data_IF_887188753381
#
_entry.id   IF_887188753381
#
_cell.length_a   1.000
_cell.length_b   1.000
_cell.length_c   1.000
_cell.angle_alpha   90.00
_cell.angle_beta   90.00
_cell.angle_gamma   90.00
#
_symmetry.space_group_name_H-M   'P 1'
#
loop_
_entity.id
_entity.type
_entity.pdbx_description
1 polymer ?
#
# COMPACT_ATOMS: atom_id res chain seq x y z
N UNK A 1 37.65 -2.57 24.98
CA UNK A 1 36.99 -3.39 25.65
C UNK A 1 36.21 -3.58 27.27
N UNK A 2 36.84 -2.72 28.03
CA UNK A 2 36.59 -2.37 29.71
C UNK A 2 34.75 -1.95 29.47
N UNK A 3 35.05 -0.85 28.25
CA UNK A 3 33.71 -0.10 28.67
C UNK A 3 32.20 -0.91 28.56
N UNK A 4 32.30 -2.06 27.50
CA UNK A 4 31.19 -3.19 26.91
C UNK A 4 31.12 -3.98 28.39
N UNK A 5 31.75 -4.67 28.98
CA UNK A 5 32.09 -5.27 30.52
C UNK A 5 31.42 -4.09 31.72
N UNK A 6 31.73 -3.01 31.63
CA UNK A 6 31.15 -1.93 32.84
C UNK A 6 29.71 -1.52 32.29
N UNK A 7 29.44 -1.38 30.99
CA UNK A 7 28.04 -1.24 30.43
C UNK A 7 26.84 -2.23 31.25
N UNK A 8 27.45 -4.08 30.71
CA UNK A 8 26.89 -4.68 31.02
C UNK A 8 26.00 -4.76 32.42
N UNK A 9 27.31 -4.72 33.35
CA UNK A 9 27.58 -4.97 34.82
C UNK A 9 26.33 -3.37 34.76
N UNK A 10 26.67 -2.14 34.49
CA UNK A 10 25.89 -0.85 34.70
C UNK A 10 24.27 -1.43 34.99
N UNK A 11 24.08 -1.95 33.63
CA UNK A 11 22.48 -2.28 33.15
C UNK A 11 22.19 -3.58 33.86
N UNK A 12 22.75 -4.41 34.64
CA UNK A 12 22.81 -5.61 35.44
C UNK A 12 22.35 -5.04 37.10
N UNK A 13 23.03 -3.22 37.16
CA UNK A 13 22.71 -3.01 38.59
C UNK A 13 21.36 -2.18 38.49
N UNK A 14 21.05 -2.02 37.76
CA UNK A 14 19.52 -0.89 37.46
C UNK A 14 18.53 -2.06 36.72
N UNK A 15 17.95 -3.12 37.26
CA UNK A 15 17.75 -4.19 36.26
C UNK A 15 16.06 -3.84 35.63
N UNK A 16 15.18 -2.54 36.66
CA UNK A 16 13.78 -2.38 36.75
C UNK A 16 14.09 -0.85 35.25
N UNK A 17 14.55 -0.51 35.21
CA UNK A 17 15.10 1.10 34.38
C UNK A 17 15.89 0.30 32.60
N UNK A 18 16.41 -0.72 33.59
CA UNK A 18 16.72 -1.33 31.62
C UNK A 18 15.83 -2.62 31.18
N UNK A 19 14.96 -2.60 32.50
CA UNK A 19 14.47 -3.44 31.52
C UNK A 19 12.99 -2.71 30.79
N UNK A 20 12.54 -1.23 31.78
CA UNK A 20 11.73 -0.60 30.91
C UNK A 20 11.94 0.12 29.92
N UNK A 21 13.64 0.61 29.68
CA UNK A 21 14.12 1.39 28.64
C UNK A 21 14.41 0.47 27.66
N UNK A 22 14.79 -1.20 27.93
CA UNK A 22 14.42 -2.46 26.85
C UNK A 22 12.99 -2.34 26.21
N UNK A 23 11.74 -2.64 26.84
CA UNK A 23 10.39 -2.40 26.48
C UNK A 23 10.20 -1.33 25.57
N UNK A 24 10.72 -0.46 25.88
CA UNK A 24 9.55 1.24 25.60
C UNK A 24 11.01 1.37 23.84
N UNK A 25 12.03 0.45 23.86
CA UNK A 25 12.71 0.29 22.89
C UNK A 25 12.26 -0.36 21.71
N UNK A 26 11.94 -1.49 22.29
CA UNK A 26 11.34 -2.74 21.71
C UNK A 26 9.87 -2.50 21.38
N UNK A 27 9.27 -1.60 21.46
CA UNK A 27 7.86 -1.21 21.25
C UNK A 27 7.88 -0.14 20.52
N UNK A 28 8.78 0.91 20.33
CA UNK A 28 9.16 1.80 19.22
C UNK A 28 9.58 1.37 17.94
N UNK A 29 10.66 0.18 17.96
CA UNK A 29 10.85 -0.86 16.88
C UNK A 29 9.81 -1.77 16.39
N UNK A 30 9.09 -2.27 17.46
CA UNK A 30 7.90 -3.37 16.96
C UNK A 30 6.86 -2.52 16.67
N UNK A 31 6.09 -1.21 16.93
CA UNK A 31 5.15 -0.98 15.84
C UNK A 31 5.69 -0.44 15.25
N UNK A 32 6.60 0.30 14.74
CA UNK A 32 7.27 0.74 13.06
C UNK A 32 7.23 -0.40 12.61
N UNK A 33 7.75 -1.40 12.73
CA UNK A 33 7.81 -2.58 12.32
C UNK A 33 6.32 -3.27 12.28
N UNK A 34 5.75 -3.55 12.88
CA UNK A 34 4.49 -3.69 12.81
C UNK A 34 3.12 -2.93 11.61
N UNK A 35 3.61 -1.79 11.85
CA UNK A 35 3.06 -1.18 10.68
C UNK A 35 3.62 -1.07 9.16
N UNK A 36 4.65 -1.48 9.48
CA UNK A 36 5.28 -1.56 7.85
C UNK A 36 5.02 -3.22 7.10
N UNK A 37 4.59 -3.77 7.93
CA UNK A 37 4.15 -5.26 7.74
C UNK A 37 2.67 -5.10 7.52
N UNK A 38 2.00 -4.83 8.47
CA UNK A 38 0.73 -4.92 8.10
C UNK A 38 0.76 -4.43 6.64
N UNK A 39 0.95 -3.04 6.59
CA UNK A 39 0.54 -2.03 5.13
C UNK A 39 1.85 -3.48 4.09
N UNK A 40 2.50 -4.04 4.33
CA UNK A 40 2.88 -4.56 3.16
C UNK A 40 1.93 -6.02 3.23
N UNK A 41 1.32 -6.24 3.97
CA UNK A 41 0.38 -7.49 4.12
C UNK A 41 -1.18 -7.38 3.23
N UNK A 42 -1.45 -5.58 3.42
CA UNK A 42 -2.63 -5.25 3.39
C UNK A 42 -2.67 -4.41 2.15
N UNK A 43 -1.81 -3.93 1.62
CA UNK A 43 -1.46 -2.86 0.42
C UNK A 43 -0.69 -3.68 -0.40
N UNK A 44 0.10 -4.24 -0.31
CA UNK A 44 1.16 -5.56 -1.35
C UNK A 44 0.91 -7.25 -0.92
N UNK A 45 -0.52 -6.99 -0.42
CA UNK A 45 -0.73 -8.56 -0.72
C UNK A 45 -0.89 -8.57 -2.12
N UNK A 46 -0.19 -9.91 -2.28
CA UNK A 46 0.11 -10.14 -3.99
C UNK A 46 -1.33 -10.08 -4.70
N UNK A 47 -1.14 -8.78 -5.54
CA UNK A 47 -2.27 -9.65 -6.40
C UNK A 47 -1.64 -10.50 -7.20
N UNK A 48 -2.18 -11.69 -7.27
CA UNK A 48 -1.84 -12.72 -7.86
C UNK A 48 -1.89 -12.91 -9.51
N UNK A 49 -0.59 -11.71 -9.96
CA UNK A 49 0.17 -11.59 -10.97
C UNK A 49 1.39 -12.29 -11.06
N UNK A 50 1.47 -12.67 -11.58
CA UNK A 50 2.68 -13.50 -12.39
C UNK A 50 3.62 -12.90 -12.21
N UNK A 51 3.93 -11.41 -12.19
CA UNK A 51 5.24 -10.63 -12.34
C UNK A 51 4.91 -9.41 -11.96
N UNK A 52 4.80 -8.80 -10.48
CA UNK A 52 4.42 -7.76 -10.16
C UNK A 52 5.62 -6.24 -9.91
N UNK A 53 6.93 -7.06 -11.37
CA UNK A 53 7.95 -5.94 -11.75
C UNK A 53 7.91 -5.47 -12.85
N UNK A 54 6.81 -6.42 -13.75
CA UNK A 54 6.65 -5.87 -15.21
C UNK A 54 4.90 -4.81 -14.96
N UNK A 55 4.55 -4.77 -13.79
CA UNK A 55 3.53 -4.40 -13.75
C UNK A 55 3.56 -2.58 -13.80
N UNK A 56 3.07 -1.53 -14.73
CA UNK A 56 3.28 -0.26 -15.14
C UNK A 56 1.99 0.29 -14.77
N UNK A 57 1.78 1.06 -13.58
CA UNK A 57 0.93 2.07 -13.95
C UNK A 57 1.12 3.52 -14.68
N UNK A 58 0.24 3.80 -15.59
CA UNK A 58 0.45 5.00 -16.64
C UNK A 58 -0.64 5.78 -15.87
N UNK A 59 -0.23 6.54 -15.72
CA UNK A 59 -0.82 7.89 -15.20
C UNK A 59 -1.05 9.52 -15.67
N UNK A 60 -1.80 10.09 -16.15
CA UNK A 60 -1.47 11.46 -16.67
C UNK A 60 -1.19 12.08 -15.78
N UNK A 61 -0.23 12.75 -15.99
CA UNK A 61 0.64 13.91 -15.17
C UNK A 61 -0.25 15.14 -15.99
N UNK A 62 -1.07 15.57 -15.50
CA UNK A 62 -1.67 16.13 -15.71
C UNK A 62 -1.55 17.44 -14.36
N UNK A 63 -0.52 18.77 -15.39
CA UNK A 63 -0.36 19.80 -14.54
C UNK A 63 -1.47 20.62 -13.79
N UNK A 64 -1.57 21.29 -12.64
CA UNK A 64 -3.00 21.37 -11.95
C UNK A 64 -3.60 20.64 -11.56
N UNK A 65 -3.69 18.80 -10.85
CA UNK A 65 -4.44 18.41 -10.00
C UNK A 65 -5.94 17.97 -10.31
N UNK A 66 -5.87 18.29 -11.59
CA UNK A 66 -7.22 17.42 -12.62
C UNK A 66 -6.95 15.75 -12.90
N UNK A 67 -6.93 15.10 -12.02
CA UNK A 67 -6.81 13.44 -12.35
C UNK A 67 -7.99 13.29 -12.79
N UNK A 68 -8.42 13.33 -14.26
CA UNK A 68 -9.57 13.39 -14.91
C UNK A 68 -8.94 12.33 -15.81
N UNK A 69 -9.74 10.65 -15.77
CA UNK A 69 -9.94 9.54 -16.65
C UNK A 69 -9.58 10.09 -18.42
N UNK A 70 -8.62 9.31 -18.27
CA UNK A 70 -8.65 8.93 -19.89
C UNK A 70 -9.69 8.69 -20.70
N UNK A 71 -9.64 9.44 -22.17
CA UNK A 71 -10.62 9.08 -22.55
C UNK A 71 -10.49 8.17 -23.39
N UNK A 72 -11.74 7.25 -23.79
CA UNK A 72 -11.92 5.71 -24.82
C UNK A 72 -11.21 6.08 -25.42
N UNK A 73 -10.91 6.57 -26.44
CA UNK A 73 -9.67 7.21 -27.63
C UNK A 73 -8.29 6.44 -27.07
N UNK A 74 -7.79 7.02 -25.82
CA UNK A 74 -6.40 6.75 -25.69
C UNK A 74 -6.55 5.66 -24.78
N UNK A 75 -7.81 5.13 -24.16
CA UNK A 75 -7.65 3.70 -23.57
C UNK A 75 -7.43 2.49 -24.98
N UNK A 76 -8.09 3.02 -25.79
CA UNK A 76 -8.65 2.34 -27.01
C UNK A 76 -7.12 2.06 -28.06
N UNK A 77 -6.32 3.01 -27.91
CA UNK A 77 -4.83 2.54 -28.14
C UNK A 77 -3.82 2.41 -27.54
N UNK A 78 -3.83 2.36 -26.00
CA UNK A 78 -3.14 1.72 -24.99
C UNK A 78 -3.72 0.21 -25.58
N UNK A 79 -4.86 -0.31 -25.52
CA UNK A 79 -5.25 -1.87 -25.54
C UNK A 79 -4.78 -2.32 -26.95
N UNK A 80 -4.42 -1.42 -28.00
CA UNK A 80 -3.99 -1.77 -29.33
C UNK A 80 -2.80 -2.19 -29.58
N UNK A 81 -1.80 -1.87 -28.23
CA UNK A 81 -0.34 -1.72 -28.25
C UNK A 81 0.64 -2.80 -27.16
N UNK A 82 -0.25 -4.06 -27.82
CA UNK A 82 0.42 -5.45 -27.20
C UNK A 82 1.95 -6.00 -27.62
N UNK A 83 2.87 -5.02 -28.30
CA UNK A 83 4.11 -5.01 -28.49
C UNK A 83 4.64 -4.35 -27.26
N UNK A 84 3.80 -3.29 -26.59
CA UNK A 84 4.40 -3.30 -25.28
C UNK A 84 3.96 -3.78 -24.04
N UNK A 85 2.95 -3.85 -23.78
CA UNK A 85 2.35 -4.50 -22.41
C UNK A 85 1.64 -6.37 -23.04
N UNK A 86 1.46 -6.64 -22.40
CA UNK A 86 1.20 -8.38 -22.44
C UNK A 86 -0.55 -8.06 -22.12
N UNK A 87 -0.55 -7.11 -21.44
CA UNK A 87 -2.20 -6.32 -21.37
C UNK A 87 -2.55 -5.27 -20.78
N UNK A 88 -3.62 -5.06 -20.77
CA UNK A 88 -3.98 -3.63 -19.60
C UNK A 88 -4.88 -3.63 -19.31
N UNK A 89 -5.30 -2.91 -18.17
CA UNK A 89 -6.23 -2.73 -16.79
C UNK A 89 -6.49 -1.51 -17.17
N UNK A 90 -7.72 -1.56 -16.70
CA UNK A 90 -8.54 0.07 -16.36
C UNK A 90 -9.29 -0.11 -15.09
N UNK A 91 -9.14 1.00 -14.18
CA UNK A 91 -9.87 0.80 -13.64
C UNK A 91 -10.18 2.42 -12.56
N UNK A 92 -11.17 2.41 -12.33
CA UNK A 92 -12.43 3.82 -11.87
C UNK A 92 -12.61 3.82 -10.40
N UNK A 93 -11.85 4.32 -9.16
CA UNK A 93 -12.48 4.12 -7.90
C UNK A 93 -13.97 5.49 -8.00
N UNK A 94 -14.90 4.92 -7.58
CA UNK A 94 -16.12 5.72 -7.57
C UNK A 94 -17.02 5.32 -6.08
N UNK A 95 -17.96 6.20 -5.45
CA UNK A 95 -18.72 5.45 -4.64
C UNK A 95 -19.96 5.43 -5.37
N UNK A 96 -20.66 4.34 -4.33
CA UNK A 96 -22.21 4.03 -4.94
C UNK A 96 -23.11 4.01 -3.65
N UNK A 97 -23.81 4.72 -4.13
CA UNK A 97 -24.82 4.49 -3.83
C UNK A 97 -25.90 3.67 -3.44
N UNK A 98 -25.81 2.70 -2.32
CA UNK A 98 -26.28 1.25 -1.97
C UNK A 98 -27.54 1.06 -1.48
N UNK A 99 -28.03 2.04 -0.87
CA UNK A 99 -29.39 2.35 -0.39
C UNK A 99 -31.05 2.21 -1.14
N UNK A 100 -31.14 0.71 -1.07
CA UNK A 100 -32.54 0.33 -1.49
C UNK A 100 -33.80 1.68 -1.12
N UNK A 101 -33.49 2.47 -0.26
CA UNK A 101 -34.58 3.06 0.46
C UNK A 101 -33.95 4.00 1.41
N UNK A 102 -34.89 5.11 1.69
CA UNK A 102 -34.46 5.99 3.13
C UNK A 102 -32.86 7.05 2.99
N UNK A 103 -32.01 6.07 4.02
CA UNK A 103 -31.04 6.90 4.27
C UNK A 103 -29.67 6.13 3.36
N UNK A 104 -28.35 7.26 2.89
CA UNK A 104 -28.21 6.99 1.88
C UNK A 104 -27.01 6.14 2.35
N UNK A 105 -26.34 5.29 1.84
CA UNK A 105 -25.02 4.98 2.44
C UNK A 105 -24.04 4.64 1.18
N UNK A 106 -23.37 5.47 1.55
CA UNK A 106 -21.89 4.85 0.29
C UNK A 106 -21.13 4.03 0.62
N UNK A 107 -20.80 3.33 -0.51
CA UNK A 107 -19.60 2.22 -0.33
C UNK A 107 -18.60 2.57 -1.38
N UNK A 108 -17.21 2.41 -1.48
CA UNK A 108 -16.25 2.88 -1.60
C UNK A 108 -15.79 1.53 -3.24
N UNK A 109 -16.25 1.63 -4.29
CA UNK A 109 -16.61 0.70 -5.29
C UNK A 109 -15.06 0.80 -6.12
N UNK A 110 -15.07 -0.21 -6.72
CA UNK A 110 -14.15 0.21 -8.03
C UNK A 110 -14.77 0.07 -9.37
N UNK A 111 -15.13 0.82 -10.51
CA UNK A 111 -15.00 0.45 -11.90
C UNK A 111 -13.90 -0.65 -12.51
N UNK A 112 -14.21 -0.97 -13.53
CA UNK A 112 -12.77 -1.99 -13.92
C UNK A 112 -13.68 -2.45 -14.83
N UNK A 113 -12.07 -3.16 -15.72
CA UNK A 113 -12.70 -3.63 -17.55
C UNK A 113 -12.89 -5.43 -17.33
N UNK A 114 -13.26 -5.53 -18.29
CA UNK A 114 -13.41 -6.82 -18.36
C UNK A 114 -11.91 -7.94 -18.12
N UNK A 115 -10.65 -7.33 -18.13
CA UNK A 115 -9.43 -7.95 -18.12
C UNK A 115 -8.72 -8.05 -17.03
N UNK A 116 -9.52 -7.08 -16.23
CA UNK A 116 -9.21 -7.24 -13.89
C UNK A 116 -9.25 -8.17 -13.69
N UNK A 117 -9.78 -9.53 -14.38
CA UNK A 117 -10.06 -11.04 -13.43
C UNK A 117 -9.96 -11.66 -14.33
#
# INVERSE_FOLDING_TARGET
MQDLRLAVRALGATPVVTAVATLSLALGIGANTAIFSLLNSLLLRSLPVTAPQSLVTISSAGSHGLKWAWNYPVWDQIRQRTELFDGALAWYPNRFNLASGGETQFVDGLWANGSFF
#
